data_IF_471816739345
#
_entry.id   IF_471816739345
#
_cell.length_a   1.000
_cell.length_b   1.000
_cell.length_c   1.000
_cell.angle_alpha   90.00
_cell.angle_beta   90.00
_cell.angle_gamma   90.00
#
_symmetry.space_group_name_H-M   'P 1'
#
loop_
_entity.id
_entity.type
_entity.pdbx_description
1 polymer ?
#
# COMPACT_ATOMS: atom_id res chain seq x y z
N UNK A 1 -5.69 2.02 -6.24
CA UNK A 1 -4.63 1.65 -6.52
C UNK A 1 -3.69 0.80 -6.92
N UNK A 2 -2.75 1.17 -7.52
CA UNK A 2 -2.07 0.23 -8.34
C UNK A 2 -0.61 -0.07 -7.15
N UNK A 3 -0.58 -2.01 -6.94
CA UNK A 3 0.52 -2.56 -5.61
C UNK A 3 2.06 -2.22 -6.72
N UNK A 4 3.21 -2.06 -5.73
CA UNK A 4 4.00 -1.75 -5.94
C UNK A 4 5.70 -2.49 -4.75
N UNK A 5 6.26 -2.83 -5.47
CA UNK A 5 7.19 -3.34 -4.58
C UNK A 5 8.48 -2.24 -3.26
N UNK A 6 8.60 -2.42 -2.14
CA UNK A 6 9.71 -1.89 -1.83
C UNK A 6 10.79 -1.98 -2.24
N UNK A 7 11.91 -1.45 -2.99
CA UNK A 7 13.05 -1.16 -3.18
C UNK A 7 14.06 -1.50 -1.98
N UNK A 8 13.49 -0.70 -0.98
CA UNK A 8 14.28 -0.32 -0.22
C UNK A 8 14.96 -1.04 0.98
N UNK A 9 13.91 -2.16 1.04
CA UNK A 9 13.85 -3.18 1.48
C UNK A 9 13.59 -2.99 3.62
N UNK A 10 12.90 -1.63 3.77
CA UNK A 10 12.46 -1.70 5.00
C UNK A 10 10.78 -2.11 5.56
N UNK A 11 10.09 -2.23 4.79
CA UNK A 11 9.01 -2.56 4.94
C UNK A 11 9.00 -4.10 5.46
N UNK A 12 7.97 -4.32 6.60
CA UNK A 12 8.45 -5.90 6.83
C UNK A 12 7.03 -6.85 7.19
N UNK A 13 7.55 -8.27 6.53
CA UNK A 13 5.60 -8.88 6.73
C UNK A 13 4.93 -8.42 7.03
N UNK A 14 3.92 -7.95 6.49
CA UNK A 14 2.86 -7.60 7.67
C UNK A 14 2.61 -6.03 6.98
N UNK A 15 3.49 -5.80 6.69
CA UNK A 15 3.35 -3.79 6.50
C UNK A 15 3.16 -3.60 5.59
N UNK A 16 3.06 -2.22 5.09
CA UNK A 16 2.28 -1.49 3.72
C UNK A 16 2.88 -0.04 4.25
N UNK A 17 3.35 0.39 2.68
CA UNK A 17 3.34 1.56 2.34
C UNK A 17 2.00 2.77 1.66
N UNK A 18 1.30 3.20 2.27
CA UNK A 18 0.40 4.14 1.48
C UNK A 18 0.18 5.53 1.93
N UNK A 19 0.77 6.16 0.55
CA UNK A 19 0.54 7.74 0.73
C UNK A 19 -0.16 8.41 -0.13
N UNK A 20 -1.59 9.20 -0.27
CA UNK A 20 -2.54 9.43 -0.97
C UNK A 20 -2.76 10.55 -1.33
N UNK A 21 -2.83 11.16 -2.35
CA UNK A 21 -3.60 12.67 -2.66
C UNK A 21 -4.83 12.87 -1.96
N UNK A 22 -4.81 14.19 -1.36
CA UNK A 22 -6.30 14.15 -0.71
C UNK A 22 -7.67 14.51 -1.51
N UNK A 23 -7.44 14.90 -2.47
CA UNK A 23 -8.03 15.69 -3.62
C UNK A 23 -8.44 13.79 -4.54
N UNK A 24 -9.09 13.09 -4.28
CA UNK A 24 -9.51 12.39 -5.11
C UNK A 24 -9.73 12.18 -6.63
N UNK A 25 -10.67 13.90 -7.22
CA UNK A 25 -10.57 14.61 -8.66
C UNK A 25 -9.52 15.35 -9.08
N UNK A 26 -8.33 15.33 -8.28
CA UNK A 26 -7.33 15.72 -9.23
C UNK A 26 -6.67 14.88 -9.75
N UNK A 27 -6.67 14.82 -10.96
CA UNK A 27 -6.32 13.11 -12.06
C UNK A 27 -4.18 13.24 -12.01
N UNK A 28 -4.25 15.13 -11.86
CA UNK A 28 -2.71 15.48 -12.21
C UNK A 28 -2.47 15.99 -10.77
N UNK A 29 -2.26 15.74 -9.96
CA UNK A 29 -1.88 16.69 -8.71
C UNK A 29 -0.50 17.49 -8.76
N UNK A 30 -0.52 18.24 -9.01
CA UNK A 30 1.05 19.27 -8.89
C UNK A 30 1.89 18.91 -7.60
N UNK A 31 2.98 19.03 -7.53
CA UNK A 31 4.23 18.61 -6.31
C UNK A 31 3.64 19.19 -4.66
N UNK A 32 2.98 19.90 -5.06
CA UNK A 32 2.61 20.65 -3.47
C UNK A 32 1.27 20.03 -3.58
N UNK A 33 0.58 19.45 -4.01
CA UNK A 33 -0.72 19.31 -3.15
C UNK A 33 -0.72 18.74 -2.30
N UNK A 34 -1.86 18.74 -1.57
CA UNK A 34 -2.07 18.08 -0.19
C UNK A 34 -1.79 16.61 -0.21
N UNK A 35 -1.07 16.20 0.77
CA UNK A 35 -1.07 13.92 0.96
C UNK A 35 -0.87 13.96 2.20
N UNK A 36 -1.82 12.98 2.26
CA UNK A 36 -1.74 12.36 3.42
C UNK A 36 -0.82 10.87 3.61
N UNK A 37 -0.12 10.54 4.56
CA UNK A 37 0.32 8.92 4.89
C UNK A 37 -0.70 8.41 6.19
N UNK A 38 -1.12 7.35 5.41
CA UNK A 38 -1.55 6.36 6.13
C UNK A 38 -0.93 5.75 7.40
N UNK A 39 -1.50 5.48 8.32
CA UNK A 39 -1.23 5.17 9.56
C UNK A 39 -1.76 4.21 10.63
N UNK A 40 -1.52 2.63 10.48
CA UNK A 40 -2.60 1.87 11.24
C UNK A 40 -2.99 0.80 10.80
N UNK A 41 -4.12 -0.06 11.46
CA UNK A 41 -4.57 -1.13 10.72
C UNK A 41 -5.40 -0.40 9.21
N UNK A 42 -4.84 -1.39 8.30
CA UNK A 42 -5.64 -1.08 7.14
C UNK A 42 -6.59 -2.55 6.37
N UNK A 43 -7.96 -2.98 6.21
CA UNK A 43 -8.33 -3.98 5.42
C UNK A 43 -7.26 -3.75 3.95
N UNK A 44 -7.39 -4.80 3.57
CA UNK A 44 -6.73 -4.98 2.32
C UNK A 44 -7.28 -6.17 1.57
N UNK A 45 -8.02 -6.07 -0.07
CA UNK A 45 -8.36 -6.90 -0.66
C UNK A 45 -8.22 -6.64 -2.11
N UNK A 46 -8.02 -8.25 -3.44
CA UNK A 46 -7.66 -7.99 -4.64
C UNK A 46 -9.25 -8.11 -5.30
N UNK A 47 -9.83 -7.78 -5.98
CA UNK A 47 -11.11 -7.64 -6.91
C UNK A 47 -10.81 -9.02 -7.59
N UNK A 48 -11.41 -9.99 -8.05
CA UNK A 48 -12.62 -10.51 -7.30
C UNK A 48 -12.07 -10.91 -5.75
N UNK A 49 -13.03 -10.94 -5.08
CA UNK A 49 -12.55 -11.55 -3.68
C UNK A 49 -13.67 -12.55 -3.65
N UNK A 50 -13.04 -13.84 -3.39
CA UNK A 50 -14.47 -14.96 -3.55
C UNK A 50 -14.34 -15.53 -2.09
N UNK A 51 -13.51 -15.53 -1.21
CA UNK A 51 -13.45 -16.57 -0.02
C UNK A 51 -12.58 -15.27 0.92
N UNK A 52 -13.41 -15.67 2.26
CA UNK A 52 -12.49 -15.08 2.90
C UNK A 52 -11.08 -14.82 3.71
N UNK A 53 -10.47 -15.97 2.89
CA UNK A 53 -8.79 -15.30 2.92
C UNK A 53 -8.24 -14.65 1.90
N UNK A 54 -9.37 -13.86 1.22
CA UNK A 54 -8.66 -12.94 -0.26
C UNK A 54 -8.42 -11.76 0.55
N UNK A 55 -9.05 -11.53 2.03
CA UNK A 55 -8.82 -10.44 2.80
C UNK A 55 -8.14 -10.39 3.83
N UNK A 56 -7.11 -8.89 3.61
CA UNK A 56 -5.66 -9.19 4.83
C UNK A 56 -6.04 -8.06 5.73
N UNK A 57 -5.87 -8.14 6.84
CA UNK A 57 -5.35 -7.03 7.71
C UNK A 57 -3.91 -6.77 8.01
N UNK A 58 -3.52 -5.53 7.36
CA UNK A 58 -2.30 -4.86 7.83
C UNK A 58 -2.17 -4.00 8.05
N UNK A 59 -0.78 -3.20 8.45
CA UNK A 59 -0.32 -2.68 9.29
C UNK A 59 0.45 -1.23 8.09
N UNK A 60 -0.35 -0.09 8.19
CA UNK A 60 0.18 1.05 7.76
C UNK A 60 1.42 1.81 8.38
N UNK A 61 3.03 1.87 7.44
CA UNK A 61 3.97 2.34 8.68
C UNK A 61 4.35 3.10 7.76
N UNK A 62 4.99 4.40 8.52
CA UNK A 62 5.32 5.60 7.81
C UNK A 62 6.97 5.47 7.61
N UNK A 63 6.99 4.83 6.65
CA UNK A 63 9.10 5.35 6.27
C UNK A 63 9.23 6.28 5.27
N UNK A 64 10.73 7.18 5.90
CA UNK A 64 10.50 8.58 4.93
C UNK A 64 11.28 8.31 3.48
N UNK A 65 11.90 7.20 3.34
CA UNK A 65 12.42 6.83 2.00
C UNK A 65 11.29 6.48 0.86
N UNK A 66 10.20 6.28 1.41
CA UNK A 66 9.35 5.63 0.67
C UNK A 66 8.26 7.02 0.20
N UNK A 67 8.46 8.14 0.82
CA UNK A 67 7.64 9.29 0.76
C UNK A 67 7.41 9.92 -0.55
N UNK A 68 8.75 9.59 -1.75
CA UNK A 68 8.03 9.87 -3.13
C UNK A 68 7.42 8.92 -4.06
N UNK A 69 6.75 7.94 -3.62
CA UNK A 69 5.79 6.51 -3.53
C UNK A 69 4.48 7.71 -3.47
N UNK A 70 3.57 7.91 -4.28
CA UNK A 70 2.24 8.41 -3.85
C UNK A 70 1.20 8.18 -5.09
N UNK A 71 -0.15 7.67 -4.46
CA UNK A 71 -1.11 6.95 -5.15
C UNK A 71 -1.20 5.50 -5.06
N UNK A 72 -0.01 4.99 -4.81
CA UNK A 72 -0.15 3.68 -4.72
C UNK A 72 0.60 3.23 -3.73
N UNK A 73 -0.15 1.73 -3.67
CA UNK A 73 0.35 1.31 -2.08
C UNK A 73 1.52 0.17 -2.28
N UNK A 74 2.38 -0.17 -1.43
CA UNK A 74 3.88 -0.35 -1.14
C UNK A 74 3.89 -1.70 -0.60
N UNK A 75 4.38 -2.71 -1.34
CA UNK A 75 4.35 -4.14 -0.52
C UNK A 75 5.75 -4.13 0.05
N UNK A 76 5.80 -5.02 1.15
CA UNK A 76 7.37 -5.41 1.74
C UNK A 76 8.25 -6.59 0.27
N UNK A 77 9.47 -6.52 0.07
CA UNK A 77 10.27 -7.07 -0.49
C UNK A 77 10.15 -8.56 0.21
N UNK A 78 10.17 -8.72 1.62
CA UNK A 78 10.30 -9.82 2.21
C UNK A 78 9.48 -10.62 2.79
N UNK A 79 9.42 -11.95 3.11
CA UNK A 79 7.81 -12.40 3.74
C UNK A 79 8.19 -13.63 3.02
N UNK A 80 7.19 -14.72 3.69
CA UNK A 80 6.80 -16.26 2.98
C UNK A 80 6.36 -16.27 1.88
N UNK A 81 5.01 -15.25 1.54
CA UNK A 81 4.62 -15.01 0.61
C UNK A 81 3.94 -13.80 0.24
N UNK A 82 3.93 -13.64 -1.28
CA UNK A 82 3.99 -11.69 -1.70
C UNK A 82 2.64 -11.20 -0.96
N UNK A 83 2.14 -10.48 -0.63
CA UNK A 83 0.78 -10.05 -0.24
C UNK A 83 -0.08 -10.06 -1.38
N UNK A 84 0.53 -9.68 -2.16
CA UNK A 84 -0.30 -9.77 -3.30
C UNK A 84 -1.15 -10.95 -3.70
N UNK A 85 -0.33 -12.27 -3.70
CA UNK A 85 -0.38 -13.38 -4.06
C UNK A 85 -1.62 -14.60 -2.65
N UNK A 86 -1.30 -13.37 -1.91
CA UNK A 86 -2.28 -13.88 -0.63
C UNK A 86 -3.65 -12.94 -0.75
N UNK A 87 -3.91 -12.44 -1.86
CA UNK A 87 -5.30 -11.88 -2.02
C UNK A 87 -5.85 -12.48 -2.98
N UNK A 88 -6.16 -13.18 -3.49
CA UNK A 88 -6.99 -13.99 -4.71
C UNK A 88 -5.86 -14.10 -5.83
N UNK A 89 -4.63 -14.65 -5.30
CA UNK A 89 -3.66 -15.09 -6.01
C UNK A 89 -2.80 -14.10 -6.49
#
# INVERSE_FOLDING_TARGET
MFGVMDETGQLQSGQIFVQYTNNVWLKNPPPRAAKTILKGPVLMTKNPCIVAGDVRLLEAVDIPELHHLVDVVVFPQYGPRPHPDEMAG
#
